data_IF_878785588207
#
_entry.id   IF_878785588207
#
_cell.length_a   1.000
_cell.length_b   1.000
_cell.length_c   1.000
_cell.angle_alpha   90.00
_cell.angle_beta   90.00
_cell.angle_gamma   90.00
#
_symmetry.space_group_name_H-M   'P 1'
#
loop_
_entity.id
_entity.type
_entity.pdbx_description
1 polymer ?
#
# COMPACT_ATOMS: atom_id res chain seq x y z
N UNK A 1 12.96 29.53 -18.63
CA UNK A 1 13.10 28.08 -19.25
C UNK A 1 13.63 27.50 -17.99
N UNK A 2 14.81 27.55 -18.52
CA UNK A 2 16.30 26.79 -17.90
C UNK A 2 15.79 26.26 -16.47
N UNK A 3 15.72 27.50 -15.39
CA UNK A 3 15.60 27.55 -14.28
C UNK A 3 14.54 26.63 -13.67
N UNK A 4 13.20 26.37 -13.83
CA UNK A 4 12.13 25.90 -13.73
C UNK A 4 12.68 24.02 -13.99
N UNK A 5 13.32 23.75 -14.61
CA UNK A 5 13.72 22.33 -15.38
C UNK A 5 14.58 21.75 -14.04
N UNK A 6 15.24 23.16 -13.62
CA UNK A 6 16.16 22.72 -12.90
C UNK A 6 15.88 22.58 -11.06
N UNK A 7 14.90 23.42 -11.05
CA UNK A 7 13.77 23.36 -9.62
C UNK A 7 12.64 22.09 -9.69
N UNK A 8 12.07 21.70 -10.65
CA UNK A 8 11.95 20.25 -10.77
C UNK A 8 12.52 18.66 -10.39
N UNK A 9 13.78 19.03 -11.08
CA UNK A 9 14.33 18.37 -10.91
C UNK A 9 14.79 17.93 -9.34
N UNK A 10 15.28 19.34 -8.86
CA UNK A 10 15.37 19.47 -7.29
C UNK A 10 13.94 18.54 -6.54
N UNK A 11 13.19 19.22 -6.70
CA UNK A 11 11.67 18.34 -6.31
C UNK A 11 12.02 17.22 -6.24
N UNK A 12 11.86 16.14 -7.25
CA UNK A 12 11.68 15.30 -7.74
C UNK A 12 13.01 14.17 -6.73
N UNK A 13 14.19 15.11 -6.90
CA UNK A 13 15.29 13.82 -6.18
C UNK A 13 15.22 14.21 -4.89
N UNK A 14 14.25 15.57 -4.19
CA UNK A 14 13.96 15.84 -2.88
C UNK A 14 12.82 14.91 -1.80
N UNK A 15 11.97 14.70 -2.75
CA UNK A 15 10.85 13.60 -2.85
C UNK A 15 11.66 12.17 -2.70
N UNK A 16 12.39 11.56 -1.54
CA UNK A 16 12.30 10.12 -1.21
C UNK A 16 11.52 9.41 -1.68
N UNK A 17 11.61 8.54 -2.63
CA UNK A 17 10.98 7.04 -2.84
C UNK A 17 10.66 6.45 -1.24
N UNK A 18 10.10 6.68 -0.32
CA UNK A 18 9.94 5.54 0.85
C UNK A 18 9.25 4.60 0.62
N UNK A 19 9.80 3.24 0.88
CA UNK A 19 9.05 2.12 0.79
C UNK A 19 7.73 2.11 1.79
N UNK A 20 6.88 2.28 1.39
CA UNK A 20 5.72 1.65 2.54
C UNK A 20 5.38 0.40 2.72
N UNK A 21 5.64 -0.21 3.82
CA UNK A 21 5.37 -1.55 3.75
C UNK A 21 2.87 -1.50 4.01
N UNK A 22 2.41 -1.30 2.92
CA UNK A 22 1.56 -0.97 3.01
C UNK A 22 0.14 -2.57 4.01
N UNK A 23 0.68 -3.53 3.57
CA UNK A 23 -0.37 -4.76 4.07
C UNK A 23 1.07 -5.99 4.54
N UNK A 24 0.35 -6.70 5.49
CA UNK A 24 0.72 -8.12 5.68
C UNK A 24 -0.12 -8.81 5.34
N UNK A 25 0.35 -10.17 4.69
CA UNK A 25 -0.80 -11.15 4.23
C UNK A 25 -0.17 -12.09 4.78
N UNK A 26 -1.05 -12.54 5.58
CA UNK A 26 -0.86 -14.06 5.88
C UNK A 26 -1.99 -15.23 5.40
N UNK A 27 -1.47 -16.36 4.99
CA UNK A 27 -2.35 -17.72 4.45
C UNK A 27 -2.58 -18.48 5.17
N UNK A 28 -3.29 -19.19 5.74
CA UNK A 28 -4.06 -20.25 6.72
C UNK A 28 -4.85 -21.13 6.10
N UNK A 29 -4.95 -21.89 5.68
CA UNK A 29 -5.74 -22.79 4.72
C UNK A 29 -6.59 -21.96 4.02
N UNK A 30 -7.97 -22.14 3.91
CA UNK A 30 -8.72 -21.54 3.12
C UNK A 30 -8.56 -20.13 3.63
N UNK A 31 -7.84 -19.54 4.71
CA UNK A 31 -8.28 -18.48 4.87
C UNK A 31 -6.96 -17.03 4.82
N UNK A 32 -7.35 -16.24 4.70
CA UNK A 32 -6.08 -15.05 4.01
C UNK A 32 -6.88 -13.67 4.95
N UNK A 33 -5.80 -13.50 6.09
CA UNK A 33 -5.77 -12.48 7.12
C UNK A 33 -4.68 -11.61 6.31
N UNK A 34 -5.57 -9.92 6.47
CA UNK A 34 -4.63 -9.17 5.68
C UNK A 34 -4.96 -8.04 6.51
N UNK A 35 -3.63 -6.88 7.26
CA UNK A 35 -3.68 -6.48 8.19
C UNK A 35 -2.49 -4.95 7.67
N UNK A 36 -3.79 -3.86 6.80
CA UNK A 36 -3.12 -2.93 6.34
C UNK A 36 -3.52 -1.93 6.16
N UNK A 37 -3.56 -0.82 5.15
CA UNK A 37 -4.54 0.03 4.91
C UNK A 37 -6.21 -0.56 4.60
N UNK A 38 -6.97 0.63 5.08
CA UNK A 38 -8.55 0.03 4.98
C UNK A 38 -8.76 0.47 3.17
N UNK A 39 -8.69 1.56 2.83
CA UNK A 39 -9.06 1.85 1.47
C UNK A 39 -7.32 2.64 0.77
N UNK A 40 -7.19 2.22 -0.25
CA UNK A 40 -6.12 2.22 -1.02
C UNK A 40 -6.34 3.82 -1.95
N UNK A 41 -5.45 4.86 -1.99
CA UNK A 41 -3.88 4.96 -1.48
C UNK A 41 -3.80 5.39 0.17
N UNK A 42 -2.89 4.97 0.50
CA UNK A 42 -2.73 5.27 2.06
C UNK A 42 -2.50 7.02 2.08
N UNK A 43 -3.91 7.79 2.71
CA UNK A 43 -4.19 8.96 2.89
C UNK A 43 -4.20 9.22 4.31
N UNK A 44 -3.25 10.31 4.71
CA UNK A 44 -3.24 10.82 6.40
C UNK A 44 -5.03 10.64 7.02
N UNK A 45 -5.21 10.11 7.52
CA UNK A 45 -6.19 10.11 8.56
C UNK A 45 -7.12 9.06 7.63
N UNK A 46 -6.69 8.08 7.12
CA UNK A 46 -7.57 6.78 6.76
C UNK A 46 -6.68 5.91 7.90
N UNK A 47 -8.12 4.91 8.32
CA UNK A 47 -7.57 3.95 9.32
C UNK A 47 -7.17 2.74 8.79
N UNK A 48 -5.91 1.79 9.90
CA UNK A 48 -5.69 0.56 9.33
C UNK A 48 -7.06 -0.25 9.77
N UNK A 49 -7.27 -1.64 8.51
CA UNK A 49 -8.01 -2.56 9.00
C UNK A 49 -7.65 -3.60 9.21
N UNK A 50 -7.78 -4.70 9.81
CA UNK A 50 -8.09 -6.35 9.48
C UNK A 50 -8.79 -6.77 8.77
N UNK A 51 -8.30 -7.45 7.29
CA UNK A 51 -9.42 -7.97 5.95
C UNK A 51 -9.36 -9.30 6.25
N UNK A 52 -10.33 -10.58 6.83
CA UNK A 52 -10.83 -11.62 6.40
C UNK A 52 -11.30 -12.08 5.58
N UNK A 53 -10.54 -12.90 4.41
CA UNK A 53 -11.13 -13.34 3.03
C UNK A 53 -11.09 -14.78 3.62
N UNK A 54 -12.45 -15.39 2.92
CA UNK A 54 -12.93 -17.03 3.60
C UNK A 54 -13.04 -17.61 1.85
N UNK A 55 -11.85 -18.23 1.42
CA UNK A 55 -11.41 -18.80 0.22
C UNK A 55 -12.67 -20.43 0.29
N UNK A 56 -13.67 -20.51 -0.21
CA UNK A 56 -13.41 -22.05 -0.42
C UNK A 56 -12.98 -22.62 -1.16
N UNK A 57 -12.95 -23.62 -0.75
CA UNK A 57 -12.05 -24.43 -1.59
C UNK A 57 -12.90 -25.10 -2.41
N UNK A 58 -13.27 -25.02 -4.21
CA UNK A 58 -14.06 -25.83 -4.94
C UNK A 58 -13.40 -27.04 -4.89
N UNK A 59 -13.51 -28.08 -3.89
CA UNK A 59 -13.00 -29.35 -4.37
C UNK A 59 -13.42 -30.03 -5.29
N UNK A 60 -12.58 -30.07 -6.48
CA UNK A 60 -13.26 -30.94 -7.72
C UNK A 60 -12.44 -32.72 -7.52
#
# INVERSE_FOLDING_TARGET
>A
MKNYFAVLIIFLLGFGFYSAYAHTTITAEQYKIEIGWKDEPPLAGIQNAITFEFNQDEGN
#
